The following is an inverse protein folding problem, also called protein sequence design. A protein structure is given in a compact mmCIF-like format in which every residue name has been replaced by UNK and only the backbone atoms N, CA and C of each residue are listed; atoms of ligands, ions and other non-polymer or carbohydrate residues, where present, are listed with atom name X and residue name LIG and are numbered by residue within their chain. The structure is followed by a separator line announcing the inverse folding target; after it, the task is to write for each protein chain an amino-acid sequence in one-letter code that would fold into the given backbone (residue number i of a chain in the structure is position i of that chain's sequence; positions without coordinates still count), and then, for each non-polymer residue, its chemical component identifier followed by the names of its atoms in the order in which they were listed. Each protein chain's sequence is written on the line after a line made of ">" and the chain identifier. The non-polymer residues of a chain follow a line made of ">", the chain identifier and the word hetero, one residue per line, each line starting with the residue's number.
data_IF_671587612711
#
_entry.id   IF_671587612711
#
_cell.length_a   1.000
_cell.length_b   1.000
_cell.length_c   1.000
_cell.angle_alpha   90.00
_cell.angle_beta   90.00
_cell.angle_gamma   90.00
#
_symmetry.space_group_name_H-M   'P 1'
#
loop_
_entity.id
_entity.type
_entity.pdbx_description
1 polymer ?
#
# COMPACT_ATOMS: atom_id res chain seq x y z
N UNK A 1 21.50 -7.78 28.36
CA UNK A 1 20.27 -7.93 27.74
C UNK A 1 20.82 -6.91 26.06
N UNK A 2 20.44 -8.06 24.81
CA UNK A 2 20.93 -7.57 23.43
C UNK A 2 20.13 -5.85 23.78
N UNK A 3 20.84 -5.20 22.87
CA UNK A 3 19.60 -3.59 22.96
C UNK A 3 18.72 -4.07 21.82
N UNK A 4 17.48 -3.88 21.35
CA UNK A 4 16.42 -4.20 20.66
C UNK A 4 16.18 -3.38 19.49
N UNK A 5 15.93 -3.93 18.64
CA UNK A 5 15.85 -2.96 17.33
C UNK A 5 14.81 -1.87 17.51
N UNK A 6 15.23 -0.87 17.57
CA UNK A 6 14.19 0.65 17.10
C UNK A 6 13.56 0.69 15.75
N UNK A 7 12.20 0.49 15.43
CA UNK A 7 12.11 0.07 14.09
C UNK A 7 11.64 1.74 13.82
N UNK A 8 11.65 2.53 14.73
CA UNK A 8 11.49 4.23 14.89
C UNK A 8 12.73 4.95 14.09
N UNK A 9 14.13 4.70 14.75
CA UNK A 9 15.31 5.03 14.65
C UNK A 9 15.25 5.57 13.46
N UNK A 10 16.26 6.61 12.78
CA UNK A 10 16.52 7.05 11.73
C UNK A 10 17.77 6.47 11.02
N UNK A 11 18.59 5.45 11.73
CA UNK A 11 19.29 4.65 10.81
C UNK A 11 18.49 4.10 10.31
N UNK A 12 17.52 2.95 11.15
CA UNK A 12 16.29 1.84 10.58
C UNK A 12 15.44 2.10 9.40
N UNK A 13 15.26 3.99 9.38
CA UNK A 13 14.15 4.14 8.36
C UNK A 13 15.02 4.76 7.13
N UNK A 14 16.28 5.04 6.86
CA UNK A 14 16.92 5.16 6.23
C UNK A 14 17.90 4.34 5.84
N UNK A 15 17.69 2.91 5.81
CA UNK A 15 18.10 1.59 5.39
C UNK A 15 18.05 0.52 6.67
N UNK A 16 16.80 -0.01 6.09
CA UNK A 16 16.27 -1.57 6.89
C UNK A 16 17.09 -2.53 6.53
N UNK A 17 17.21 -2.36 5.58
CA UNK A 17 17.48 -4.20 4.95
C UNK A 17 19.12 -4.59 5.74
N UNK A 18 19.87 -4.33 6.48
CA UNK A 18 20.86 -4.79 7.16
C UNK A 18 20.46 -5.23 8.32
N UNK A 19 19.47 -4.30 9.14
CA UNK A 19 18.60 -5.05 10.34
C UNK A 19 17.50 -5.94 9.86
N UNK A 20 16.81 -6.51 8.95
CA UNK A 20 16.28 -7.72 8.10
C UNK A 20 17.06 -8.16 8.79
N UNK A 21 18.15 -8.65 7.77
CA UNK A 21 18.96 -9.46 7.71
C UNK A 21 19.56 -10.15 9.00
N UNK A 22 19.74 -9.40 10.19
CA UNK A 22 20.36 -9.83 11.65
C UNK A 22 18.91 -9.70 12.48
N UNK A 23 17.65 -9.37 11.84
CA UNK A 23 16.45 -9.89 12.89
C UNK A 23 16.10 -11.21 12.42
N UNK A 24 15.74 -11.65 10.73
CA UNK A 24 16.08 -12.77 10.52
C UNK A 24 17.15 -13.69 10.42
N UNK A 25 18.50 -14.18 11.07
CA UNK A 25 19.14 -15.03 11.42
C UNK A 25 18.67 -14.99 13.00
N UNK A 26 18.26 -14.20 13.92
CA UNK A 26 18.02 -14.38 15.28
C UNK A 26 16.65 -15.11 15.76
N UNK A 27 15.66 -14.94 15.32
CA UNK A 27 14.55 -15.82 15.62
C UNK A 27 13.30 -16.34 14.67
N UNK A 28 12.38 -16.97 14.71
CA UNK A 28 10.90 -16.92 13.68
C UNK A 28 10.39 -15.15 14.18
N UNK A 29 10.46 -15.36 15.44
CA UNK A 29 9.43 -13.49 16.25
C UNK A 29 10.52 -12.89 16.81
N UNK A 30 11.26 -11.85 16.73
CA UNK A 30 12.35 -10.74 17.16
C UNK A 30 10.93 -9.36 18.10
N UNK A 31 11.82 -10.13 19.26
CA UNK A 31 10.99 -8.59 20.08
C UNK A 31 11.78 -7.10 19.51
N UNK A 32 10.98 -6.10 19.59
CA UNK A 32 11.65 -5.05 18.83
C UNK A 32 10.90 -3.77 19.92
N UNK A 33 11.90 -2.31 19.59
CA UNK A 33 11.13 -1.37 20.03
C UNK A 33 10.34 -0.66 19.22
N UNK A 34 9.25 0.48 19.71
CA UNK A 34 8.66 0.61 20.88
C UNK A 34 8.17 -1.27 21.47
N UNK A 35 8.91 -1.31 23.08
CA UNK A 35 8.16 -2.40 23.49
C UNK A 35 6.45 -2.72 23.33
N UNK A 36 6.59 -4.22 23.62
CA UNK A 36 5.02 -4.77 23.27
C UNK A 36 5.08 -5.15 22.06
N UNK A 37 6.09 -5.40 20.91
CA UNK A 37 6.37 -5.18 19.87
C UNK A 37 6.67 -6.39 19.45
N UNK A 38 6.52 -7.28 18.26
CA UNK A 38 7.84 -8.46 17.80
C UNK A 38 7.74 -7.94 16.12
N UNK A 39 9.14 -8.41 15.65
CA UNK A 39 9.05 -8.05 14.22
C UNK A 39 9.06 -9.81 13.79
N UNK A 40 8.80 -9.90 12.22
CA UNK A 40 8.37 -11.17 11.65
C UNK A 40 8.84 -11.25 10.14
N UNK A 41 10.35 -11.71 9.91
CA UNK A 41 10.85 -10.67 8.60
C UNK A 41 11.21 -12.13 8.19
N UNK A 42 11.08 -13.03 8.26
CA UNK A 42 11.80 -14.34 7.08
C UNK A 42 10.17 -14.47 6.43
N UNK A 43 10.36 -14.84 5.03
CA UNK A 43 9.72 -15.42 4.06
C UNK A 43 8.48 -15.91 4.62
N UNK A 44 8.70 -17.40 5.04
CA UNK A 44 7.74 -18.45 5.09
C UNK A 44 7.37 -17.82 6.65
N UNK A 45 7.67 -17.37 7.55
CA UNK A 45 6.74 -16.97 8.49
C UNK A 45 6.04 -15.64 8.49
N UNK A 46 6.45 -14.82 7.52
CA UNK A 46 5.51 -13.80 7.13
C UNK A 46 4.16 -14.02 6.12
N UNK A 47 4.46 -15.72 5.31
CA UNK A 47 3.28 -16.36 5.02
C UNK A 47 2.42 -17.17 5.72
N UNK A 48 2.93 -17.56 6.23
CA UNK A 48 2.38 -17.99 7.30
C UNK A 48 1.35 -17.53 8.67
N UNK A 49 2.06 -16.07 9.09
CA UNK A 49 1.20 -15.22 9.75
C UNK A 49 0.35 -14.58 8.91
N UNK A 50 0.27 -14.79 7.69
CA UNK A 50 -0.91 -13.70 6.50
C UNK A 50 -2.01 -14.82 6.29
N UNK A 51 -1.76 -15.95 6.70
CA UNK A 51 -2.83 -17.25 5.85
C UNK A 51 -3.82 -17.27 7.36
N UNK A 52 -2.97 -16.83 8.42
CA UNK A 52 -3.87 -17.02 10.09
C UNK A 52 -4.59 -15.96 10.73
N UNK A 53 -5.42 -15.29 9.82
CA UNK A 53 -5.84 -14.16 10.03
C UNK A 53 -6.63 -14.49 11.48
N UNK A 54 -7.47 -14.99 11.76
CA UNK A 54 -8.16 -16.20 12.99
C UNK A 54 -7.01 -15.84 14.09
N UNK A 55 -5.49 -15.78 14.37
CA UNK A 55 -5.00 -15.77 15.21
C UNK A 55 -4.11 -14.08 15.42
N UNK A 56 -3.57 -13.90 13.99
CA UNK A 56 -3.18 -12.88 13.43
C UNK A 56 -4.07 -11.28 13.54
N UNK A 57 -5.05 -10.72 14.35
CA UNK A 57 -5.75 -9.86 13.94
C UNK A 57 -5.34 -8.58 13.22
N UNK A 58 -6.42 -8.11 12.08
CA UNK A 58 -5.52 -6.96 11.58
C UNK A 58 -6.81 -5.90 12.00
N UNK A 59 -7.80 -6.17 13.21
CA UNK A 59 -8.40 -5.29 14.10
C UNK A 59 -7.05 -4.53 15.07
N UNK A 60 -7.44 -2.97 15.36
CA UNK A 60 -6.50 -2.27 15.95
C UNK A 60 -7.46 -2.07 17.37
N UNK A 61 -6.19 -1.93 18.48
CA UNK A 61 -6.61 -2.37 19.80
C UNK A 61 -7.63 -0.90 20.04
N UNK A 62 -8.74 -1.01 21.26
CA UNK A 62 -9.34 0.25 21.97
C UNK A 62 -8.40 1.79 21.90
N UNK A 63 -7.26 1.07 22.46
CA UNK A 63 -6.10 2.04 22.12
C UNK A 63 -5.65 2.96 21.09
N UNK A 64 -5.37 1.96 19.83
CA UNK A 64 -5.45 2.48 18.90
C UNK A 64 -6.19 3.29 18.50
N UNK A 65 -7.78 2.99 18.47
CA UNK A 65 -8.92 3.80 17.95
C UNK A 65 -10.01 5.06 18.33
N UNK A 66 -8.87 5.45 19.50
CA UNK A 66 -8.45 6.40 20.07
C UNK A 66 -7.82 7.58 19.07
N UNK A 67 -7.24 7.15 18.50
CA UNK A 67 -5.89 7.96 17.92
C UNK A 67 -6.82 8.86 16.92
N UNK A 68 -6.95 9.73 16.38
CA UNK A 68 -7.68 10.44 15.46
C UNK A 68 -7.68 9.81 14.16
N UNK A 69 -6.54 9.60 13.67
CA UNK A 69 -6.16 8.93 12.75
C UNK A 69 -7.14 7.48 12.31
N UNK A 70 -7.52 6.56 13.24
CA UNK A 70 -8.33 6.03 13.33
C UNK A 70 -9.77 5.90 13.66
N UNK A 71 -9.69 7.28 14.59
CA UNK A 71 -11.40 7.71 14.38
C UNK A 71 -11.96 8.57 13.26
N UNK A 72 -10.59 9.03 12.45
CA UNK A 72 -10.91 9.58 10.80
C UNK A 72 -10.92 7.90 9.63
N UNK A 73 -10.27 7.00 9.85
CA UNK A 73 -10.41 6.08 8.78
C UNK A 73 -10.93 4.32 9.65
N UNK A 74 -10.95 4.31 11.33
CA UNK A 74 -10.91 3.28 11.67
C UNK A 74 -12.58 3.06 12.04
N UNK A 75 -13.50 4.16 11.36
CA UNK A 75 -14.66 3.81 11.01
C UNK A 75 -15.07 2.27 10.12
N UNK A 76 -14.71 1.14 10.61
CA UNK A 76 -15.15 0.03 9.77
C UNK A 76 -14.50 0.10 7.94
N UNK A 77 -13.11 0.49 7.79
CA UNK A 77 -12.93 -0.18 7.10
C UNK A 77 -12.05 -1.12 6.67
N UNK A 78 -11.78 -1.92 5.59
CA UNK A 78 -11.50 -3.14 5.24
C UNK A 78 -10.22 -3.38 6.11
N UNK A 79 -9.31 -2.74 5.74
CA UNK A 79 -7.76 -2.76 5.98
C UNK A 79 -7.60 -3.40 7.62
N UNK A 80 -8.48 -2.54 8.34
CA UNK A 80 -8.52 -2.17 9.44
C UNK A 80 -10.00 -3.40 10.00
N UNK A 81 -10.05 -4.46 9.54
CA UNK A 81 -11.20 -5.06 10.03
C UNK A 81 -10.70 -7.02 9.81
N UNK A 82 -11.53 -8.12 10.80
CA UNK A 82 -11.32 -9.28 10.34
C UNK A 82 -12.45 -9.63 10.04
N UNK A 83 -12.50 -10.93 9.45
CA UNK A 83 -13.84 -11.80 8.92
C UNK A 83 -14.72 -11.66 10.08
N UNK A 84 -16.06 -11.78 10.08
CA UNK A 84 -17.34 -11.50 8.58
C UNK A 84 -17.30 -10.09 8.15
N UNK A 85 -16.88 -8.96 8.74
CA UNK A 85 -16.77 -8.18 8.30
C UNK A 85 -16.06 -7.29 6.70
N UNK A 86 -14.89 -7.69 7.30
CA UNK A 86 -13.93 -7.68 5.83
C UNK A 86 -14.39 -8.45 4.74
N UNK A 87 -14.65 -9.68 5.09
CA UNK A 87 -15.15 -10.05 3.80
C UNK A 87 -16.29 -9.31 2.94
N UNK A 88 -17.66 -9.02 3.79
CA UNK A 88 -18.61 -8.47 3.46
C UNK A 88 -17.81 -6.85 2.57
N UNK A 89 -17.44 -6.09 3.33
CA UNK A 89 -16.52 -5.03 2.76
C UNK A 89 -15.55 -5.27 1.48
N UNK A 90 -14.83 -6.11 1.59
CA UNK A 90 -14.02 -6.32 0.38
C UNK A 90 -15.18 -7.26 -1.04
N UNK A 91 -16.02 -8.02 -0.64
CA UNK A 91 -16.72 -8.19 -1.96
C UNK A 91 -17.59 -7.17 -2.66
N UNK A 92 -18.05 -6.45 -1.64
CA UNK A 92 -18.49 -4.33 -1.89
C UNK A 92 -17.66 -3.94 -3.19
N UNK A 93 -16.45 -4.05 -2.64
CA UNK A 93 -15.31 -3.35 -3.53
C UNK A 93 -15.10 -3.90 -4.60
N UNK A 94 -14.36 -5.20 -4.59
CA UNK A 94 -13.94 -6.13 -5.59
C UNK A 94 -15.46 -6.15 -7.20
N UNK A 95 -16.31 -5.73 -6.68
CA UNK A 95 -17.13 -5.44 -7.61
C UNK A 95 -17.09 -4.68 -8.73
N UNK A 96 -16.38 -3.65 -8.07
CA UNK A 96 -16.35 -1.99 -8.55
C UNK A 96 -14.84 -1.32 -9.43
N UNK A 97 -13.99 -2.65 -8.73
CA UNK A 97 -12.65 -2.26 -9.00
C UNK A 97 -12.36 -3.82 -10.06
N UNK A 98 -13.49 -3.38 -11.39
CA UNK A 98 -12.64 -4.98 -12.45
C UNK A 98 -11.78 -5.11 -12.70
N UNK A 99 -10.99 -5.68 -12.95
CA UNK A 99 -10.07 -6.10 -14.16
C UNK A 99 -9.94 -4.89 -15.35
N UNK A 100 -11.37 -5.14 -15.81
CA UNK A 100 -11.93 -4.78 -17.23
C UNK A 100 -12.09 -2.95 -17.09
N UNK A 101 -12.70 -2.54 -16.09
CA UNK A 101 -12.50 -1.36 -15.67
C UNK A 101 -10.81 -0.72 -15.61
N UNK A 102 -10.29 -1.50 -15.14
CA UNK A 102 -8.52 -1.00 -14.95
C UNK A 102 -8.19 -0.78 -15.88
N UNK A 103 -7.99 -1.90 -16.80
CA UNK A 103 -7.89 -1.60 -18.36
C UNK A 103 -8.42 -0.24 -18.86
N UNK A 104 -9.60 -0.06 -18.43
CA UNK A 104 -10.10 1.29 -19.51
C UNK A 104 -9.31 2.30 -18.94
N UNK A 105 -8.65 2.62 -17.48
CA UNK A 105 -8.05 3.84 -17.32
C UNK A 105 -6.41 3.53 -18.05
N UNK A 106 -6.09 2.90 -18.79
CA UNK A 106 -4.81 2.66 -19.10
C UNK A 106 -4.48 3.75 -20.44
N UNK A 107 -5.59 3.97 -21.11
CA UNK A 107 -5.21 5.47 -22.05
C UNK A 107 -5.41 6.35 -21.21
N UNK A 108 -5.89 7.05 -20.29
CA UNK A 108 -5.58 8.04 -19.61
C UNK A 108 -4.64 7.87 -18.96
N UNK A 109 -4.19 7.13 -18.33
CA UNK A 109 -3.03 6.95 -17.34
C UNK A 109 -1.86 7.64 -18.30
N UNK A 110 -1.52 6.27 -19.95
CA UNK A 110 -0.25 6.96 -20.65
C UNK A 110 -0.65 8.65 -21.23
N UNK A 111 -1.63 8.90 -21.38
CA UNK A 111 -1.47 10.58 -21.55
C UNK A 111 -1.37 11.60 -20.44
N UNK A 112 -1.53 11.08 -19.23
CA UNK A 112 -1.44 11.75 -17.86
C UNK A 112 0.15 11.72 -18.01
N UNK A 113 0.61 10.58 -17.94
CA UNK A 113 1.96 10.23 -18.19
C UNK A 113 3.21 11.07 -19.57
N UNK A 114 2.40 11.23 -20.44
CA UNK A 114 2.75 12.21 -21.67
C UNK A 114 2.79 13.48 -20.81
N UNK A 115 1.47 13.86 -20.44
CA UNK A 115 1.46 15.35 -20.15
C UNK A 115 2.53 16.04 -19.17
N UNK A 116 2.65 15.14 -17.64
CA UNK A 116 3.74 15.75 -16.76
C UNK A 116 4.69 14.92 -17.29
N UNK A 117 5.43 14.54 -18.41
CA UNK A 117 6.76 14.53 -18.81
C UNK A 117 6.82 15.42 -19.71
N UNK A 118 6.07 15.63 -20.63
CA UNK A 118 6.32 16.82 -21.47
C UNK A 118 6.48 18.01 -20.76
N UNK A 119 5.95 18.42 -19.63
CA UNK A 119 6.04 19.60 -18.83
C UNK A 119 7.60 20.22 -18.05
N UNK A 120 8.31 19.05 -17.90
CA UNK A 120 9.67 18.90 -17.98
C UNK A 120 10.45 18.38 -19.06
N UNK A 121 10.01 18.51 -20.49
CA UNK A 121 10.79 18.08 -21.47
C UNK A 121 12.04 18.81 -21.97
N UNK A 122 11.79 20.07 -21.51
CA UNK A 122 13.11 20.96 -22.19
C UNK A 122 13.75 21.22 -20.62
N UNK A 123 13.47 20.73 -19.19
CA UNK A 123 14.56 20.96 -18.13
C UNK A 123 15.58 19.93 -18.50
N UNK A 124 16.92 20.36 -18.53
CA UNK A 124 18.55 19.51 -18.02
C UNK A 124 18.22 18.80 -17.09
N UNK A 125 17.64 19.27 -16.08
CA UNK A 125 17.52 18.43 -14.50
C UNK A 125 15.80 18.97 -14.14
N UNK A 126 15.49 17.88 -13.52
CA UNK A 126 14.57 17.81 -12.56
C UNK A 126 13.86 17.14 -11.51
N UNK A 127 13.49 17.23 -10.46
CA UNK A 127 13.19 16.43 -9.56
C UNK A 127 11.57 15.45 -9.92
N UNK A 128 12.29 14.12 -10.24
CA UNK A 128 11.23 13.39 -10.95
C UNK A 128 10.15 13.40 -9.74
N UNK A 129 10.15 13.15 -8.31
CA UNK A 129 9.17 12.83 -7.36
C UNK A 129 7.89 14.25 -7.35
N UNK A 130 8.62 15.72 -7.10
CA UNK A 130 7.78 16.40 -7.48
C UNK A 130 6.94 16.81 -9.21
N UNK A 131 7.70 16.35 -10.36
CA UNK A 131 6.98 16.24 -11.04
C UNK A 131 6.42 15.24 -11.88
N UNK A 132 6.58 14.28 -11.28
CA UNK A 132 5.86 12.75 -11.87
C UNK A 132 5.45 11.99 -10.84
N UNK A 133 6.35 11.54 -9.97
CA UNK A 133 5.69 10.40 -9.06
C UNK A 133 4.60 10.73 -8.15
N UNK A 134 4.68 12.04 -7.91
CA UNK A 134 3.50 12.14 -6.97
C UNK A 134 2.31 13.05 -7.58
N UNK A 135 2.19 13.55 -8.71
CA UNK A 135 1.45 14.20 -9.21
C UNK A 135 0.29 13.24 -9.74
N UNK A 136 1.00 12.09 -10.14
CA UNK A 136 0.35 11.15 -11.51
C UNK A 136 -0.85 10.41 -10.51
N UNK A 137 -0.23 9.15 -9.37
CA UNK A 137 -1.80 9.13 -8.99
C UNK A 137 -2.39 9.71 -8.14
N UNK A 138 -2.33 10.46 -7.79
CA UNK A 138 -3.20 11.79 -6.77
C UNK A 138 -4.03 12.32 -7.97
N UNK A 139 -3.58 12.49 -9.25
CA UNK A 139 -4.61 13.05 -10.25
C UNK A 139 -5.25 12.05 -10.90
N UNK A 140 -4.95 10.89 -10.61
CA UNK A 140 -5.32 9.60 -11.37
C UNK A 140 -6.39 9.13 -10.07
N UNK A 141 -6.25 9.30 -8.87
CA UNK A 141 -7.05 8.78 -8.02
C UNK A 141 -8.14 10.17 -7.96
N UNK A 142 -8.37 11.41 -8.10
CA UNK A 142 -8.83 12.58 -7.91
C UNK A 142 -10.30 12.33 -9.29
N UNK A 143 -9.72 11.92 -10.22
CA UNK A 143 -10.33 11.85 -11.55
C UNK A 143 -11.56 10.51 -11.14
N UNK A 144 -10.59 9.24 -10.20
CA UNK A 144 -11.68 7.93 -10.18
C UNK A 144 -12.70 8.73 -9.13
N UNK A 145 -12.48 9.45 -8.26
CA UNK A 145 -13.50 9.79 -6.89
C UNK A 145 -14.11 10.85 -8.05
N UNK A 146 -14.17 11.51 -9.13
CA UNK A 146 -15.06 12.64 -9.82
C UNK A 146 -15.06 14.06 -8.87
N UNK A 147 -13.75 13.98 -8.43
CA UNK A 147 -13.11 15.55 -7.96
C UNK A 147 -13.55 16.63 -9.06
N UNK A 148 -14.35 17.80 -8.77
CA UNK A 148 -14.55 18.80 -9.29
C UNK A 148 -12.91 19.47 -9.85
N UNK A 149 -12.72 19.66 -11.37
CA UNK A 149 -11.42 20.01 -11.98
C UNK A 149 -10.41 21.42 -11.29
N UNK A 150 -11.40 22.00 -10.57
CA UNK A 150 -11.49 23.69 -9.90
C UNK A 150 -11.09 23.15 -8.64
N UNK A 151 -10.96 21.84 -8.27
CA UNK A 151 -10.58 21.78 -6.94
C UNK A 151 -9.83 20.51 -7.23
N UNK A 152 -8.86 20.46 -7.67
CA UNK A 152 -7.30 19.44 -8.02
C UNK A 152 -6.97 19.87 -7.11
N UNK A 153 -6.20 21.86 -6.90
CA UNK A 153 -4.93 21.89 -5.82
C UNK A 153 -5.93 22.29 -4.35
N UNK A 154 -7.01 21.91 -3.91
CA UNK A 154 -7.36 21.84 -2.48
C UNK A 154 -7.29 20.19 -2.49
N UNK A 155 -7.38 19.24 -3.31
CA UNK A 155 -7.38 17.97 -3.51
C UNK A 155 -5.95 17.43 -2.94
N UNK A 156 -5.14 18.00 -3.91
CA UNK A 156 -3.63 17.90 -3.78
C UNK A 156 -2.98 17.94 -2.09
N UNK A 157 -3.55 19.23 -1.55
CA UNK A 157 -3.48 19.88 -0.06
C UNK A 157 -3.97 18.90 0.96
N UNK A 158 -5.19 17.95 0.03
CA UNK A 158 -5.60 17.33 1.04
C UNK A 158 -5.15 16.22 1.38
N UNK A 159 -4.68 15.54 0.39
CA UNK A 159 -3.46 14.35 -0.09
C UNK A 159 -2.30 14.31 0.89
N UNK A 160 -1.99 15.48 0.44
CA UNK A 160 -0.42 15.90 1.45
C UNK A 160 -0.52 15.66 2.75
N UNK A 161 -1.96 16.36 3.26
CA UNK A 161 -1.98 16.21 4.60
C UNK A 161 -2.39 14.64 5.18
N UNK A 162 -2.84 14.22 4.37
CA UNK A 162 -3.21 13.07 4.64
C UNK A 162 -2.12 11.98 4.94
N UNK A 163 -1.35 12.23 4.29
CA UNK A 163 0.07 11.51 4.35
C UNK A 163 0.93 12.23 5.09
N UNK A 164 0.82 13.10 5.42
CA UNK A 164 1.76 13.65 6.15
C UNK A 164 1.19 12.86 8.13
N UNK A 165 -0.33 12.85 8.32
CA UNK A 165 -0.80 11.96 9.25
C UNK A 165 -0.62 10.55 9.06
N UNK A 166 -0.35 10.02 7.85
CA UNK A 166 0.02 8.36 7.87
C UNK A 166 1.81 8.00 8.38
N UNK A 167 2.63 8.91 8.16
CA UNK A 167 4.15 9.37 8.18
C UNK A 167 4.09 9.95 9.56
N UNK A 168 2.82 10.36 10.49
CA UNK A 168 3.57 10.18 11.77
C UNK A 168 3.91 11.87 12.30
N UNK A 169 3.38 12.54 11.44
CA UNK A 169 3.70 14.43 11.50
C UNK A 169 3.04 14.57 13.36
N UNK A 170 4.02 15.38 13.55
CA UNK A 170 3.89 15.85 14.83
C UNK A 170 4.28 17.45 15.20
N UNK A 171 3.30 18.13 16.75
CA UNK A 171 3.57 19.51 16.59
C UNK A 171 2.28 20.20 15.60
N UNK A 172 3.29 21.53 15.11
CA UNK A 172 2.20 22.29 13.95
C UNK A 172 1.92 21.53 13.00
N UNK A 173 3.00 20.62 12.69
CA UNK A 173 3.08 20.32 11.38
C UNK A 173 1.47 18.77 11.28
N UNK A 174 1.58 18.40 12.22
CA UNK A 174 0.51 17.20 12.35
C UNK A 174 -0.90 18.18 12.50
N UNK A 175 -1.16 19.53 13.52
CA UNK A 175 -2.70 20.32 13.67
C UNK A 175 -2.70 20.72 12.42
N UNK A 176 -1.84 21.18 11.37
CA UNK A 176 -2.47 21.43 10.06
C UNK A 176 -2.86 20.47 9.08
N UNK A 177 -2.03 19.29 9.16
CA UNK A 177 -2.58 18.15 8.37
C UNK A 177 -3.87 17.66 8.99
N UNK A 178 -4.17 17.37 10.27
CA UNK A 178 -5.44 17.10 10.73
C UNK A 178 -6.34 18.29 10.17
N UNK A 179 -6.04 19.74 10.00
CA UNK A 179 -7.18 20.36 9.36
C UNK A 179 -7.50 20.21 8.34
N UNK A 180 -6.55 19.66 7.34
CA UNK A 180 -6.51 19.26 6.11
C UNK A 180 -7.37 18.07 5.66
N UNK A 181 -6.98 17.03 6.51
CA UNK A 181 -8.04 15.82 6.59
C UNK A 181 -9.38 16.27 7.05
N UNK A 182 -9.28 17.05 7.69
CA UNK A 182 -11.27 17.26 7.99
C UNK A 182 -11.75 18.29 6.88
N UNK A 183 -10.98 19.15 6.67
CA UNK A 183 -11.51 19.52 5.18
C UNK A 183 -12.25 18.26 3.84
N UNK A 184 -11.19 17.26 3.57
CA UNK A 184 -10.91 16.76 3.01
C UNK A 184 -12.67 15.83 3.24
N UNK A 185 -12.58 15.54 4.33
CA UNK A 185 -13.79 14.29 4.78
C UNK A 185 -15.12 15.23 4.81
N UNK A 186 -15.08 16.63 5.01
CA UNK A 186 -16.20 17.45 4.72
C UNK A 186 -16.32 17.37 3.13
N UNK A 187 -15.48 17.70 2.38
CA UNK A 187 -15.94 17.28 0.91
C UNK A 187 -16.29 16.13 0.08
N UNK A 188 -15.47 15.08 0.91
CA UNK A 188 -16.18 13.53 0.85
C UNK A 188 -17.30 13.45 0.91
N UNK A 189 -17.90 13.70 2.24
CA UNK A 189 -19.14 13.77 2.47
C UNK A 189 -20.49 14.39 1.58
N UNK A 190 -19.92 15.84 1.34
CA UNK A 190 -20.77 16.63 0.45
C UNK A 190 -20.95 15.95 -1.08
N UNK A 191 -20.24 15.50 -1.14
CA UNK A 191 -19.22 14.78 -2.96
C UNK A 191 -20.59 13.19 -2.73
N UNK A 192 -20.75 12.90 -1.81
CA UNK A 192 -21.62 11.60 -1.71
C UNK A 192 -22.94 12.38 -1.38
N UNK A 193 -23.17 13.33 -0.43
CA UNK A 193 -24.81 13.85 -0.74
C UNK A 193 -25.17 13.95 -2.23
N UNK A 194 -24.09 14.71 -3.08
CA UNK A 194 -24.65 15.05 -4.22
C UNK A 194 -24.99 13.48 -4.87
N UNK A 195 -23.61 12.38 -5.15
CA UNK A 195 -23.99 11.34 -5.93
C UNK A 195 -25.20 10.50 -4.66
N UNK A 196 -25.82 10.78 -4.11
CA UNK A 196 -27.21 10.19 -3.19
C UNK A 196 -28.39 10.74 -4.12
N UNK A 197 -28.10 12.04 -4.52
CA UNK A 197 -29.15 13.48 -4.90
C UNK A 197 -29.34 13.42 -6.68
N UNK A 198 -27.90 12.59 -7.24
CA UNK A 198 -27.33 12.53 -8.44
C UNK A 198 -26.83 11.15 -8.48
N UNK A 199 -27.15 10.22 -9.88
CA UNK A 199 -26.41 9.12 -9.64
C UNK A 199 -25.06 9.71 -10.63
N UNK A 200 -23.83 9.03 -9.91
CA UNK A 200 -22.76 9.19 -11.42
C UNK A 200 -22.16 7.87 -11.21
N UNK A 201 -21.16 7.35 -12.17
CA UNK A 201 -20.36 6.72 -12.36
C UNK A 201 -18.80 6.52 -11.97
N UNK A 202 -18.86 7.71 -11.59
CA UNK A 202 -17.59 8.04 -10.96
C UNK A 202 -17.42 6.85 -9.38
N UNK A 203 -16.63 6.32 -8.56
CA UNK A 203 -15.90 6.20 -7.59
C UNK A 203 -17.00 6.24 -6.19
N UNK A 204 -17.48 7.33 -6.10
CA UNK A 204 -18.39 7.85 -4.69
C UNK A 204 -19.25 7.60 -5.38
N UNK A 205 -20.08 7.46 -6.50
CA UNK A 205 -21.19 7.44 -6.78
C UNK A 205 -21.57 5.63 -6.82
N UNK A 206 -20.46 4.82 -7.35
CA UNK A 206 -20.56 3.70 -6.99
C UNK A 206 -20.75 3.25 -5.77
N UNK A 207 -19.88 3.83 -4.31
CA UNK A 207 -20.18 3.33 -3.38
C UNK A 207 -21.24 3.69 -2.75
N UNK A 208 -21.82 5.22 -2.83
CA UNK A 208 -22.63 5.22 -2.75
C UNK A 208 -24.33 4.14 -2.92
N UNK A 209 -24.18 3.59 -4.32
CA UNK A 209 -24.66 3.03 -5.07
C UNK A 209 -25.02 1.79 -3.85
N UNK A 210 -23.85 1.26 -3.47
CA UNK A 210 -23.66 -0.12 -2.77
C UNK A 210 -24.28 0.04 -1.38
N UNK A 211 -24.65 1.42 -0.93
CA UNK A 211 -25.81 1.42 -0.21
C UNK A 211 -27.00 1.30 0.47
N UNK A 212 -27.61 0.76 -1.04
CA UNK A 212 -28.85 0.17 -1.22
C UNK A 212 -28.94 -1.33 -1.96
N UNK A 213 -27.79 -2.45 -1.66
CA UNK A 213 -27.58 -3.68 -2.18
C UNK A 213 -27.32 -4.57 -0.37
N UNK A 214 -27.88 -5.63 -0.92
CA UNK A 214 -27.87 -6.57 0.57
C UNK A 214 -26.19 -6.48 1.09
N UNK A 215 -26.31 -6.13 2.66
CA UNK A 215 -24.46 -6.10 2.71
C UNK A 215 -23.88 -4.65 3.20
N UNK A 216 -25.30 -3.30 2.59
CA UNK A 216 -25.04 -1.94 3.10
C UNK A 216 -23.92 -1.38 3.33
N UNK A 217 -23.09 -0.47 2.76
CA UNK A 217 -22.20 0.16 3.68
C UNK A 217 -23.49 1.29 3.68
N UNK A 218 -22.82 1.37 5.01
CA UNK A 218 -23.87 2.67 5.51
C UNK A 218 -23.14 4.27 5.46
N UNK A 219 -22.83 5.16 5.57
CA UNK A 219 -22.96 6.80 5.47
C UNK A 219 -20.88 7.08 5.29
N UNK A 220 -20.54 6.16 6.88
CA UNK A 220 -19.19 6.35 7.67
C UNK A 220 -18.62 5.43 6.80
N UNK A 221 -19.17 4.74 6.27
CA UNK A 221 -18.56 3.68 5.59
C UNK A 221 -18.00 3.62 4.18
N UNK A 222 -18.93 4.74 3.57
CA UNK A 222 -18.54 4.90 2.09
C UNK A 222 -17.51 6.17 2.43
N UNK A 223 -17.46 6.89 3.14
CA UNK A 223 -16.47 8.26 3.69
C UNK A 223 -15.52 7.38 4.12
N UNK A 224 -14.85 6.36 4.58
CA UNK A 224 -13.82 5.78 5.07
C UNK A 224 -13.11 5.15 3.85
N UNK A 225 -13.94 4.48 2.96
CA UNK A 225 -13.48 4.27 1.72
C UNK A 225 -13.10 5.01 0.80
N UNK A 226 -13.22 6.07 0.60
CA UNK A 226 -12.71 6.68 -0.10
C UNK A 226 -11.53 7.60 0.00
N UNK A 227 -11.34 7.78 1.59
CA UNK A 227 -10.35 8.27 2.20
C UNK A 227 -9.29 6.81 2.52
N UNK A 228 -9.67 5.82 2.58
CA UNK A 228 -8.64 4.55 2.58
C UNK A 228 -8.37 4.19 0.47
N UNK A 229 -9.09 4.65 -0.14
CA UNK A 229 -8.62 4.36 -1.55
C UNK A 229 -7.37 5.60 -1.91
N UNK A 230 -7.70 6.84 -1.42
CA UNK A 230 -6.97 7.99 -1.82
C UNK A 230 -5.61 7.73 -0.97
N UNK A 231 -5.88 6.85 0.23
CA UNK A 231 -3.90 6.71 0.98
C UNK A 231 -3.27 5.64 0.24
N UNK A 232 -4.36 4.86 0.24
CA UNK A 232 -3.80 3.50 0.01
C UNK A 232 -3.26 3.23 -1.47
N UNK A 233 -3.76 4.38 -2.85
CA UNK A 233 -3.41 4.61 -4.16
C UNK A 233 -1.95 5.68 -4.52
N UNK A 234 -2.13 6.66 -2.95
CA UNK A 234 -1.35 7.57 -3.95
C UNK A 234 0.23 7.21 -3.17
N UNK A 235 0.15 7.40 -2.20
CA UNK A 235 1.63 7.09 -1.31
C UNK A 235 2.32 5.67 -2.11
N UNK A 236 1.84 4.86 -1.72
CA UNK A 236 2.32 3.15 -2.51
C UNK A 236 3.08 3.54 -3.89
N UNK A 237 1.78 3.98 -4.76
CA UNK A 237 2.51 4.33 -5.96
C UNK A 237 3.46 4.96 -6.68
N UNK A 238 3.60 6.28 -5.35
CA UNK A 238 4.79 7.07 -5.57
C UNK A 238 5.86 6.41 -5.36
N UNK A 239 6.16 6.06 -3.92
CA UNK A 239 7.52 5.37 -3.85
C UNK A 239 7.92 4.08 -4.36
N UNK A 240 6.66 3.31 -5.24
CA UNK A 240 7.13 2.28 -6.31
C UNK A 240 7.98 3.21 -7.69
N UNK A 241 7.28 4.03 -7.96
CA UNK A 241 7.91 4.20 -9.33
C UNK A 241 9.17 5.42 -8.91
N UNK A 242 9.18 5.98 -7.77
CA UNK A 242 10.71 6.68 -7.20
C UNK A 242 11.69 5.84 -6.88
N UNK A 243 11.18 4.66 -6.11
CA UNK A 243 12.06 3.80 -5.79
C UNK A 243 12.73 2.54 -7.28
N UNK A 244 11.64 2.58 -7.69
CA UNK A 244 12.18 2.01 -9.37
C UNK A 244 12.76 2.45 -10.06
N UNK A 245 12.69 3.63 -10.14
CA UNK A 245 13.68 4.93 -10.86
C UNK A 245 14.72 5.02 -10.30
N UNK A 246 14.89 5.25 -9.00
CA UNK A 246 16.17 5.08 -8.23
C UNK A 246 16.93 4.02 -8.00
N UNK A 247 16.24 2.74 -8.58
CA UNK A 247 17.12 1.34 -8.59
C UNK A 247 17.61 1.38 -10.21
N UNK A 248 16.99 1.27 -11.21
CA UNK A 248 17.15 1.34 -12.60
C UNK A 248 18.54 2.92 -12.79
N UNK A 249 18.59 3.76 -11.97
CA UNK A 249 19.61 4.67 -12.25
C UNK A 249 20.75 4.39 -11.72
N UNK A 250 20.69 3.69 -10.52
CA UNK A 250 21.78 2.76 -10.15
C UNK A 250 22.38 1.54 -10.81
N UNK A 251 21.54 1.52 -12.24
CA UNK A 251 22.03 -0.05 -12.46
C UNK A 251 21.87 0.44 -14.20
N UNK A 252 22.46 1.38 -14.94
CA UNK A 252 22.20 1.76 -16.56
C UNK A 252 21.97 0.49 -17.42
N UNK A 253 23.13 -0.46 -17.21
CA UNK A 253 23.06 -1.56 -18.29
C UNK A 253 21.32 -2.36 -17.91
N UNK A 254 20.83 -2.36 -17.03
CA UNK A 254 18.64 -2.13 -16.86
C UNK A 254 18.25 -1.84 -18.15
N UNK A 255 18.60 -0.29 -17.93
CA UNK A 255 17.69 0.63 -18.82
C UNK A 255 17.65 0.42 -19.82
N UNK A 256 19.43 -0.22 -20.32
CA UNK A 256 19.59 -0.16 -21.69
C UNK A 256 18.82 -1.45 -22.22
N UNK A 257 18.47 -2.62 -21.60
CA UNK A 257 17.76 -3.60 -21.44
C UNK A 257 16.39 -3.42 -21.54
N UNK A 258 15.56 -2.59 -21.24
CA UNK A 258 14.44 -2.25 -21.15
C UNK A 258 14.07 -1.40 -22.37
N UNK A 259 15.14 -0.72 -22.88
CA UNK A 259 15.06 0.16 -24.03
C UNK A 259 15.21 -0.30 -25.47
N UNK A 260 15.89 -1.84 -25.43
CA UNK A 260 16.26 -2.80 -26.70
C UNK A 260 15.25 -4.12 -26.19
N UNK A 261 14.63 -4.13 -24.87
CA UNK A 261 13.31 -5.00 -25.41
C UNK A 261 12.42 -4.47 -24.06
N UNK A 262 10.90 -3.78 -24.43
CA UNK A 262 10.24 -3.23 -23.96
C UNK A 262 9.18 -4.43 -23.50
N UNK A 263 9.37 -5.66 -23.83
CA UNK A 263 8.45 -6.59 -23.01
C UNK A 263 8.62 -7.07 -21.85
N UNK A 264 10.14 -5.94 -21.44
CA UNK A 264 10.39 -6.87 -19.92
C UNK A 264 10.12 -6.04 -19.13
N UNK A 265 9.16 -4.82 -19.35
CA UNK A 265 8.64 -4.00 -18.27
C UNK A 265 7.58 -4.33 -17.15
N UNK A 266 6.72 -5.58 -17.84
CA UNK A 266 6.80 -6.00 -16.61
C UNK A 266 7.02 -6.33 -16.03
N UNK A 267 8.01 -7.44 -16.22
CA UNK A 267 8.65 -7.85 -15.09
C UNK A 267 9.72 -6.96 -14.50
N UNK A 268 10.32 -5.67 -14.86
CA UNK A 268 11.16 -4.54 -14.22
C UNK A 268 9.81 -4.17 -13.06
N UNK A 269 8.61 -4.00 -13.41
CA UNK A 269 7.72 -3.63 -12.32
C UNK A 269 7.28 -4.45 -11.11
N UNK A 270 7.43 -6.01 -11.61
CA UNK A 270 7.34 -6.95 -10.57
C UNK A 270 8.67 -7.03 -9.58
N UNK A 271 9.62 -6.68 -10.70
CA UNK A 271 11.23 -6.86 -9.41
C UNK A 271 11.02 -5.27 -8.70
N UNK A 272 10.51 -4.17 -9.40
CA UNK A 272 10.37 -3.32 -8.46
C UNK A 272 9.83 -3.39 -7.24
N UNK A 273 8.43 -3.79 -7.42
CA UNK A 273 7.68 -4.38 -6.23
C UNK A 273 8.02 -5.02 -5.45
N UNK A 274 9.00 -6.22 -5.83
CA UNK A 274 9.93 -6.95 -4.86
C UNK A 274 11.14 -6.31 -3.66
N UNK A 275 11.71 -5.42 -4.89
CA UNK A 275 13.15 -4.58 -4.47
C UNK A 275 13.07 -3.28 -3.50
N UNK A 276 11.85 -2.75 -3.84
CA UNK A 276 11.33 -1.09 -3.29
C UNK A 276 10.57 -1.76 -2.28
N UNK A 277 9.36 -2.78 -2.43
CA UNK A 277 8.48 -2.80 -0.92
C UNK A 277 7.94 -1.34 -0.89
N UNK A 278 6.91 -0.59 -1.81
CA UNK A 278 6.38 0.42 -1.27
C UNK A 278 5.74 0.66 0.23
N UNK A 279 5.35 -0.42 0.59
CA UNK A 279 4.94 -1.26 2.01
C UNK A 279 6.11 -1.67 2.77
N UNK A 280 6.33 -0.99 3.83
CA UNK A 280 7.49 -2.54 3.96
C UNK A 280 7.40 -3.34 5.30
N UNK A 281 5.74 -3.16 5.34
CA UNK A 281 4.75 -4.37 6.35
C UNK A 281 3.90 -3.56 7.04
N UNK A 282 3.18 -4.50 7.72
CA UNK A 282 1.84 -3.82 8.22
C UNK A 282 1.77 -4.29 9.56
N UNK A 283 1.04 -3.92 10.50
CA UNK A 283 0.60 -4.61 11.85
C UNK A 283 -0.47 -5.95 11.94
N UNK A 284 0.20 -6.31 12.75
CA UNK A 284 -1.10 -7.90 13.63
C UNK A 284 -1.29 -7.98 14.50
N UNK A 285 -2.22 -8.18 15.61
CA UNK A 285 -2.35 -8.29 16.69
C UNK A 285 -2.48 -9.95 16.81
N UNK A 286 -2.11 -10.13 17.92
CA UNK A 286 -2.46 -11.62 18.96
C UNK A 286 -3.27 -11.48 20.15
N UNK A 287 -4.53 -12.15 20.10
CA UNK A 287 -5.23 -12.45 21.27
C UNK A 287 -5.17 -13.50 22.40
N UNK A 288 -4.20 -14.09 22.11
CA UNK A 288 -3.95 -14.95 22.69
C UNK A 288 -2.53 -15.80 22.52
N UNK A 289 -1.64 -16.14 23.70
CA UNK A 289 -0.53 -16.43 23.64
C UNK A 289 -0.50 -17.40 22.51
N UNK A 290 0.25 -17.16 21.26
CA UNK A 290 0.72 -18.05 19.41
C UNK A 290 2.10 -18.35 19.52
N UNK A 291 2.25 -19.58 19.29
CA UNK A 291 3.23 -20.07 18.11
C UNK A 291 3.80 -19.89 17.12
N UNK A 292 4.67 -19.05 16.22
CA UNK A 292 4.79 -19.25 15.53
C UNK A 292 6.61 -19.75 15.62
N UNK A 293 6.27 -21.10 14.62
CA UNK A 293 7.75 -21.83 15.18
C UNK A 293 7.28 -22.19 16.90
N UNK A 294 8.78 -21.78 16.36
CA UNK A 294 9.43 -22.22 18.03
C UNK A 294 9.74 -21.21 18.67
N UNK A 295 9.03 -19.91 18.55
CA UNK A 295 8.47 -18.69 19.37
C UNK A 295 7.47 -18.73 19.36
N UNK A 296 7.08 -18.48 21.05
CA UNK A 296 5.96 -17.73 21.44
C UNK A 296 5.99 -16.37 21.68
N UNK A 297 4.82 -15.59 21.29
CA UNK A 297 3.82 -14.24 20.94
C UNK A 297 3.47 -14.16 22.18
N UNK A 298 3.66 -13.43 23.00
CA UNK A 298 2.53 -13.50 24.46
C UNK A 298 1.19 -12.45 23.42
N UNK A 299 -0.14 -12.93 24.14
CA UNK A 299 -1.26 -12.30 24.46
C UNK A 299 -0.93 -10.26 24.16
N UNK A 300 -2.20 -9.96 23.05
CA UNK A 300 -1.91 -8.42 23.81
C UNK A 300 -0.70 -7.94 22.69
N UNK A 301 0.53 -8.64 21.91
CA UNK A 301 1.31 -7.97 21.52
C UNK A 301 0.94 -7.68 19.92
N UNK A 302 1.56 -6.80 19.65
CA UNK A 302 1.86 -5.92 18.08
C UNK A 302 2.73 -6.70 17.10
N UNK A 303 2.57 -7.18 15.82
CA UNK A 303 3.19 -7.81 15.44
C UNK A 303 3.77 -7.35 14.06
N UNK A 304 4.98 -6.62 13.77
CA UNK A 304 5.11 -5.97 12.36
C UNK A 304 5.86 -7.22 11.65
N UNK A 305 4.60 -7.39 10.28
CA UNK A 305 4.72 -8.64 9.49
C UNK A 305 5.55 -8.06 8.30
N UNK A 306 6.92 -7.79 8.46
CA UNK A 306 7.76 -6.95 7.76
C UNK A 306 7.81 -7.48 6.17
N UNK A 307 6.75 -7.30 4.87
CA UNK A 307 7.16 -7.16 3.67
C UNK A 307 8.45 -7.25 3.11
N UNK A 308 8.98 -6.16 3.32
CA UNK A 308 10.31 -5.43 3.12
C UNK A 308 11.46 -6.61 2.95
N UNK A 309 11.54 -7.56 4.67
CA UNK A 309 12.38 -8.25 4.92
C UNK A 309 12.02 -9.59 4.10
N UNK A 310 10.52 -9.91 4.49
CA UNK A 310 10.48 -11.03 3.74
C UNK A 310 10.80 -10.98 1.63
N UNK A 311 10.20 -9.88 1.05
CA UNK A 311 10.49 -10.15 -0.55
C UNK A 311 12.37 -9.36 -0.94
N UNK A 312 13.33 -9.76 0.44
CA UNK A 312 14.71 -9.84 0.52
C UNK A 312 15.34 -11.27 1.16
N UNK A 313 14.46 -11.62 1.54
CA UNK A 313 14.96 -12.73 2.02
C UNK A 313 15.72 -13.75 1.02
N UNK A 314 17.00 -14.13 1.52
CA UNK A 314 17.73 -14.69 -0.01
C UNK A 314 16.86 -16.69 0.08
N UNK A 315 16.32 -16.84 0.86
CA UNK A 315 15.68 -18.12 0.78
C UNK A 315 14.12 -18.44 -0.28
N UNK A 316 13.80 -16.98 -0.07
CA UNK A 316 12.36 -17.14 -1.12
C UNK A 316 12.53 -16.41 -2.60
N UNK A 317 14.17 -15.99 -2.34
CA UNK A 317 14.57 -15.50 -3.81
C UNK A 317 15.78 -15.47 -3.80
N UNK A 318 16.73 -16.43 -4.78
CA UNK A 318 18.42 -16.25 -4.47
C UNK A 318 18.12 -14.82 -5.11
N UNK A 319 19.14 -14.44 -4.87
CA UNK A 319 19.45 -12.68 -5.17
C UNK A 319 20.03 -12.04 -6.90
N UNK A 320 18.87 -11.59 -7.56
CA UNK A 320 18.92 -11.08 -8.74
C UNK A 320 19.81 -10.16 -9.41
N UNK A 321 20.83 -9.46 -8.48
CA UNK A 321 21.62 -8.11 -8.58
C UNK A 321 23.06 -8.95 -8.85
N UNK A 322 23.06 -10.23 -9.09
CA UNK A 322 24.01 -11.05 -9.47
C UNK A 322 23.23 -12.44 -10.45
N UNK A 323 22.14 -12.68 -10.73
CA UNK A 323 21.55 -13.82 -11.11
C UNK A 323 20.78 -13.53 -12.49
N UNK A 324 21.75 -13.52 -13.75
CA UNK A 324 21.19 -13.46 -14.81
C UNK A 324 20.84 -15.22 -15.26
N UNK A 325 18.94 -15.77 -15.30
CA UNK A 325 19.06 -16.45 -15.80
C UNK A 325 17.60 -16.57 -16.11
N UNK A 326 17.10 -16.88 -17.59
CA UNK A 326 15.94 -17.51 -17.80
C UNK A 326 14.75 -18.18 -17.02
N UNK A 327 15.27 -18.26 -16.16
CA UNK A 327 14.02 -19.02 -15.17
C UNK A 327 12.76 -17.92 -14.88
N UNK A 328 11.60 -18.80 -14.85
CA UNK A 328 10.41 -18.24 -14.86
C UNK A 328 10.13 -18.12 -13.23
N UNK A 329 10.60 -16.95 -12.34
CA UNK A 329 9.91 -16.96 -10.94
C UNK A 329 8.97 -16.12 -10.70
N UNK A 330 7.71 -17.00 -10.57
CA UNK A 330 6.59 -16.12 -10.12
C UNK A 330 6.69 -15.66 -8.77
N UNK A 331 7.38 -14.52 -8.36
CA UNK A 331 7.32 -13.53 -7.13
C UNK A 331 5.65 -13.07 -7.39
N UNK A 332 5.30 -13.45 -6.71
CA UNK A 332 3.93 -12.78 -5.88
C UNK A 332 4.50 -11.68 -4.63
N UNK A 333 4.88 -10.62 -4.91
CA UNK A 333 4.93 -9.77 -3.31
C UNK A 333 3.94 -10.46 -2.11
N UNK A 334 5.05 -10.81 -1.28
CA UNK A 334 4.27 -11.37 -0.13
C UNK A 334 3.25 -10.95 0.40
N UNK A 335 2.16 -9.81 0.18
CA UNK A 335 1.01 -8.96 0.61
C UNK A 335 -0.44 -10.29 0.16
N UNK A 336 0.07 -11.58 0.02
CA UNK A 336 -1.16 -12.45 -0.45
C UNK A 336 -2.08 -13.15 0.27
N UNK A 337 -1.73 -12.84 1.89
CA UNK A 337 -3.06 -13.25 2.78
C UNK A 337 -3.79 -11.89 2.92
N UNK A 338 -5.08 -12.34 2.50
CA UNK A 338 -6.72 -11.70 3.12
C UNK A 338 -6.69 -9.98 2.97
N UNK A 339 -5.63 -8.58 2.76
CA UNK A 339 -5.60 -7.62 2.59
C UNK A 339 -4.65 -7.75 1.70
N UNK A 340 -5.13 -8.40 -0.26
CA UNK A 340 -4.09 -8.00 -1.53
C UNK A 340 -5.20 -6.49 -1.35
N UNK A 341 -3.62 -5.45 -1.53
CA UNK A 341 -4.39 -4.27 -2.23
C UNK A 341 -5.48 -4.14 -3.12
N UNK A 342 -6.61 -3.46 -3.57
CA UNK A 342 -7.95 -3.49 -4.30
C UNK A 342 -6.58 -2.92 -5.80
N UNK A 343 -5.24 -3.39 -6.13
CA UNK A 343 -4.45 -2.78 -7.23
C UNK A 343 -4.07 -4.07 -7.62
N UNK A 344 -3.88 -5.66 -7.46
CA UNK A 344 -3.52 -6.36 -8.06
C UNK A 344 -4.75 -7.11 -8.55
N UNK A 345 -4.72 -7.44 -10.25
CA UNK A 345 -4.94 -8.11 -11.10
C UNK A 345 -4.35 -8.59 -11.88
N UNK A 346 -4.12 -10.42 -11.86
CA UNK A 346 -3.06 -11.34 -12.89
C UNK A 346 -2.37 -12.36 -12.12
N UNK A 347 -2.45 -13.19 -11.41
CA UNK A 347 -2.58 -14.58 -11.64
C UNK A 347 -2.42 -15.25 -12.69
N UNK A 348 -1.41 -15.08 -13.67
CA UNK A 348 -1.85 -15.99 -15.14
C UNK A 348 -1.16 -17.15 -14.76
N UNK A 349 -2.39 -18.36 -14.43
CA UNK A 349 -2.54 -19.52 -14.27
C UNK A 349 -1.39 -20.29 -15.71
N UNK A 350 -0.82 -21.14 -15.79
CA UNK A 350 0.06 -21.85 -17.00
C UNK A 350 -0.65 -22.39 -18.51
N UNK A 351 -0.83 -21.50 -19.42
CA UNK A 351 -0.52 -22.51 -20.85
C UNK A 351 0.68 -23.29 -21.32
N UNK A 352 0.48 -24.43 -21.44
CA UNK A 352 1.74 -25.62 -21.88
C UNK A 352 2.11 -25.15 -23.32
N UNK A 353 3.30 -25.60 -23.79
CA UNK A 353 4.37 -25.78 -24.99
C UNK A 353 4.99 -24.10 -24.90
N UNK A 354 5.85 -24.11 -25.49
CA UNK A 354 6.48 -24.59 -26.03
C UNK A 354 8.09 -24.90 -25.75
N UNK A 355 8.65 -25.75 -26.42
CA UNK A 355 10.11 -26.64 -26.47
C UNK A 355 11.87 -25.57 -25.97
#
# INVERSE_FOLDING_TARGET
>A
MKARLDLTSPSFLADPYPAYAVLRAEAEAVPVDPGGMWAVTAFDRVVEVLKRPEVFSSEPSEHDRERLFERAFGGANMIASDNPTHDRLRGILHKRFTPARMRSLAGRIDALCRELLDDVADEPEFDLVSAFTVPLPVIIISELLGVERHRIGDFKRWSNGLVAIINGASGEAREQALAEVFELAGYLAAAADRRRAAASDDLIGLLVAAEREPGRLSAGEVLSYCILLLAAGNETTTNLLGGLATALAANPDQIERLERDPALIERAVEEGLRYCSPVQGLFRRVHADTRLGDTTIPAGSRVWVSYGAANHDPTASPSPIASTSTATAGATSASAGGCTSAWAPISRAPRPGWR
#
